data_IF_807767979861
#
_entry.id   IF_807767979861
#
_cell.length_a   1.000
_cell.length_b   1.000
_cell.length_c   1.000
_cell.angle_alpha   90.00
_cell.angle_beta   90.00
_cell.angle_gamma   90.00
#
_symmetry.space_group_name_H-M   'P 1'
#
loop_
_entity.id
_entity.type
_entity.pdbx_description
1 polymer ?
#
# COMPACT_ATOMS: atom_id res chain seq x y z
N UNK A 1 -14.42 -18.02 12.12
CA UNK A 1 -14.46 -17.57 10.79
C UNK A 1 -15.14 -17.87 9.60
N UNK A 2 -16.50 -18.92 10.57
CA UNK A 2 -17.45 -19.33 8.85
C UNK A 2 -18.74 -18.88 8.91
N UNK A 3 -18.92 -17.34 9.30
CA UNK A 3 -19.73 -16.48 9.08
C UNK A 3 -19.40 -15.64 8.11
N UNK A 4 -18.10 -15.09 7.81
CA UNK A 4 -18.28 -14.10 6.24
C UNK A 4 -18.61 -14.99 4.95
N UNK A 5 -18.05 -15.95 4.72
CA UNK A 5 -19.07 -16.48 3.68
C UNK A 5 -20.25 -17.29 3.38
N UNK A 6 -20.89 -15.93 2.99
CA UNK A 6 -21.97 -16.37 2.59
C UNK A 6 -22.18 -17.64 1.86
N UNK A 7 -23.45 -18.40 1.72
CA UNK A 7 -23.74 -19.82 1.42
C UNK A 7 -24.32 -20.11 0.15
N UNK A 8 -23.59 -19.37 -0.81
CA UNK A 8 -23.85 -19.71 -2.14
C UNK A 8 -22.52 -20.56 -2.81
N UNK A 9 -23.14 -21.59 -2.98
CA UNK A 9 -22.38 -22.97 -3.44
C UNK A 9 -21.49 -22.39 -4.92
N UNK A 10 -22.05 -21.61 -5.28
CA UNK A 10 -21.25 -21.04 -6.74
C UNK A 10 -19.70 -20.15 -6.24
N UNK A 11 -20.04 -19.18 -5.19
CA UNK A 11 -18.96 -18.68 -4.83
C UNK A 11 -18.03 -19.18 -4.10
N UNK A 12 -18.67 -20.41 -3.28
CA UNK A 12 -17.47 -21.17 -2.42
C UNK A 12 -16.64 -22.11 -3.32
N UNK A 13 -16.93 -22.41 -4.39
CA UNK A 13 -16.19 -23.12 -5.27
C UNK A 13 -15.33 -22.15 -5.97
N UNK A 14 -15.51 -21.42 -6.69
CA UNK A 14 -14.57 -20.34 -7.30
C UNK A 14 -13.46 -19.69 -6.46
N UNK A 15 -13.98 -18.99 -5.08
CA UNK A 15 -13.08 -19.14 -4.10
C UNK A 15 -12.15 -20.08 -4.04
N UNK A 16 -12.15 -21.26 -3.69
CA UNK A 16 -11.39 -22.38 -3.44
C UNK A 16 -10.44 -22.62 -4.81
N UNK A 17 -11.04 -21.96 -5.81
CA UNK A 17 -9.86 -22.75 -7.34
C UNK A 17 -8.88 -21.59 -6.65
N UNK A 18 -9.48 -20.08 -7.12
CA UNK A 18 -8.42 -18.98 -6.64
C UNK A 18 -7.24 -18.93 -5.38
N UNK A 19 -7.90 -19.70 -3.93
CA UNK A 19 -6.90 -20.01 -3.34
C UNK A 19 -6.16 -20.75 -3.59
N UNK A 20 -6.46 -22.10 -3.85
CA UNK A 20 -5.68 -23.45 -4.48
C UNK A 20 -3.86 -22.44 -5.83
N UNK A 21 -4.61 -21.50 -6.47
CA UNK A 21 -3.99 -21.23 -6.68
C UNK A 21 -2.58 -20.39 -6.69
N UNK A 22 -3.44 -19.82 -5.88
CA UNK A 22 -2.54 -18.76 -4.88
C UNK A 22 -1.04 -19.41 -4.45
N UNK A 23 0.26 -19.15 -4.54
CA UNK A 23 1.42 -19.02 -3.87
C UNK A 23 1.31 -18.57 -2.16
N UNK A 24 1.94 -18.59 -1.63
CA UNK A 24 2.29 -18.57 -0.18
C UNK A 24 3.89 -18.70 0.01
N UNK A 25 4.78 -18.41 0.79
CA UNK A 25 5.84 -18.52 0.84
C UNK A 25 6.03 -18.38 2.69
N UNK A 26 7.31 -19.40 3.04
CA UNK A 26 7.44 -19.78 4.55
C UNK A 26 9.01 -19.11 4.80
N UNK A 27 9.39 -18.26 6.06
CA UNK A 27 10.24 -18.13 6.05
C UNK A 27 10.28 -18.82 7.46
N UNK A 28 11.04 -20.21 7.61
CA UNK A 28 11.20 -21.37 8.89
C UNK A 28 12.72 -20.31 9.65
N UNK A 29 12.35 -21.20 10.94
CA UNK A 29 14.29 -20.98 12.05
C UNK A 29 14.89 -21.43 10.50
N UNK A 30 16.34 -20.46 11.13
CA UNK A 30 17.50 -20.51 10.64
C UNK A 30 17.40 -19.85 8.96
N UNK A 31 16.45 -18.77 8.78
CA UNK A 31 16.33 -18.01 7.91
C UNK A 31 16.13 -19.30 6.47
N UNK A 32 15.82 -20.43 6.35
CA UNK A 32 15.02 -21.43 5.64
C UNK A 32 13.85 -20.69 4.85
N UNK A 33 14.18 -19.81 3.41
CA UNK A 33 13.06 -20.06 2.78
C UNK A 33 11.94 -20.87 2.00
N UNK A 34 11.15 -20.99 2.12
CA UNK A 34 10.34 -22.04 1.14
C UNK A 34 9.12 -21.70 0.25
N UNK A 35 9.66 -20.56 -0.72
CA UNK A 35 8.25 -20.88 -2.08
C UNK A 35 7.71 -21.92 -2.19
N UNK A 36 6.96 -21.06 -3.07
CA UNK A 36 5.50 -21.99 -4.07
C UNK A 36 4.78 -22.74 -2.96
N UNK A 37 4.40 -22.47 -2.11
CA UNK A 37 3.71 -23.30 -0.87
C UNK A 37 2.06 -22.97 -1.62
N UNK A 38 0.85 -23.63 -1.75
CA UNK A 38 -0.29 -23.39 -1.78
C UNK A 38 -0.94 -24.45 -1.38
N UNK A 39 -2.67 -24.45 -1.10
CA UNK A 39 -3.03 -25.03 -0.27
C UNK A 39 -4.38 -25.44 -1.07
N UNK A 40 -5.25 -26.37 -0.59
CA UNK A 40 -6.52 -27.35 -1.04
C UNK A 40 -7.63 -26.35 -0.36
N UNK A 41 -7.16 -25.96 0.60
CA UNK A 41 -8.29 -25.17 1.52
C UNK A 41 -7.73 -24.43 3.18
N UNK A 42 -8.52 -23.73 3.73
CA UNK A 42 -7.93 -23.08 4.88
C UNK A 42 -7.37 -23.53 6.00
N UNK A 43 -8.50 -25.50 5.85
CA UNK A 43 -7.95 -26.30 7.25
C UNK A 43 -5.55 -26.41 6.94
N UNK A 44 -6.38 -27.16 5.48
CA UNK A 44 -4.39 -27.90 4.85
C UNK A 44 -3.29 -26.50 5.24
N UNK A 45 -4.03 -25.40 4.89
CA UNK A 45 -3.04 -24.06 5.28
C UNK A 45 -3.09 -24.01 6.81
N UNK A 46 -3.61 -23.92 7.61
CA UNK A 46 -3.82 -24.10 9.32
C UNK A 46 -3.18 -25.12 9.49
N UNK A 47 -2.98 -26.21 9.20
CA UNK A 47 -2.08 -27.87 9.36
C UNK A 47 -0.80 -27.39 9.34
N UNK A 48 -0.25 -26.94 7.54
CA UNK A 48 0.78 -26.87 7.76
C UNK A 48 1.69 -25.69 8.41
N UNK A 49 0.51 -24.56 8.37
CA UNK A 49 1.15 -23.48 9.50
C UNK A 49 1.60 -23.62 10.96
N UNK A 50 0.87 -24.64 11.73
CA UNK A 50 1.03 -25.45 12.37
C UNK A 50 1.87 -26.40 12.30
N UNK A 51 2.46 -26.94 11.62
CA UNK A 51 3.41 -28.04 11.58
C UNK A 51 4.93 -27.21 11.21
N UNK A 52 5.05 -26.17 10.40
CA UNK A 52 6.34 -25.69 10.32
C UNK A 52 6.64 -24.31 10.72
N UNK A 53 5.68 -24.21 11.46
CA UNK A 53 5.65 -22.81 12.51
C UNK A 53 6.64 -21.26 12.55
N UNK A 54 6.04 -21.24 10.60
CA UNK A 54 6.65 -20.13 10.09
C UNK A 54 6.92 -18.84 10.63
N UNK A 55 8.17 -18.46 11.04
CA UNK A 55 8.20 -16.96 11.63
C UNK A 55 8.27 -15.76 10.61
N UNK A 56 8.11 -16.11 9.43
CA UNK A 56 7.06 -15.29 8.36
C UNK A 56 7.00 -16.03 7.27
N UNK A 57 5.62 -14.93 6.95
CA UNK A 57 4.57 -16.18 5.75
C UNK A 57 4.36 -14.75 4.78
N UNK A 58 5.23 -14.89 3.49
CA UNK A 58 4.29 -14.38 2.47
C UNK A 58 3.31 -14.45 1.30
N UNK A 59 2.72 -13.65 0.99
CA UNK A 59 1.70 -13.78 -0.25
C UNK A 59 2.44 -13.47 -1.23
N UNK A 60 1.86 -14.68 -2.69
CA UNK A 60 2.33 -14.38 -3.54
C UNK A 60 1.04 -13.76 -4.85
N UNK A 61 1.70 -14.12 -5.76
CA UNK A 61 0.28 -14.25 -7.14
C UNK A 61 -0.63 -15.23 -7.46
N UNK A 62 -1.88 -15.42 -7.32
CA UNK A 62 -2.65 -16.18 -8.12
C UNK A 62 -1.97 -17.00 -9.81
N UNK A 63 -1.67 -17.98 -9.67
CA UNK A 63 -0.88 -18.75 -10.90
C UNK A 63 -2.24 -19.58 -12.10
N UNK A 64 -1.69 -19.98 -13.23
CA UNK A 64 -2.27 -20.41 -13.67
C UNK A 64 -1.94 -22.35 -13.58
N UNK A 65 -1.39 -22.62 -12.59
CA UNK A 65 -1.48 -23.63 -12.00
C UNK A 65 -1.50 -23.94 -10.34
N UNK A 66 -1.27 -24.73 -9.70
CA UNK A 66 -1.13 -24.62 -8.18
C UNK A 66 0.23 -24.64 -8.35
N UNK A 67 0.72 -23.56 -6.96
CA UNK A 67 2.20 -23.11 -6.85
C UNK A 67 3.27 -24.59 -6.65
N UNK A 68 2.86 -25.56 -5.57
CA UNK A 68 3.53 -26.70 -5.82
C UNK A 68 3.89 -27.25 -7.04
N UNK A 69 3.02 -27.23 -7.82
CA UNK A 69 2.58 -28.15 -9.09
C UNK A 69 3.71 -27.68 -10.49
N UNK A 70 4.44 -26.25 -9.75
CA UNK A 70 5.18 -25.04 -10.47
C UNK A 70 6.46 -26.51 -11.75
N UNK A 71 6.47 -27.35 -10.81
CA UNK A 71 7.88 -27.87 -11.88
C UNK A 71 7.31 -29.20 -12.60
N UNK A 72 5.98 -29.27 -12.41
CA UNK A 72 5.37 -30.30 -13.47
C UNK A 72 4.71 -29.69 -14.59
N UNK A 73 4.70 -28.50 -14.78
CA UNK A 73 4.23 -27.88 -16.28
C UNK A 73 4.89 -27.31 -16.72
N UNK A 74 4.25 -27.17 -17.77
CA UNK A 74 5.25 -26.58 -18.93
C UNK A 74 5.48 -24.80 -19.07
N UNK A 75 4.10 -24.40 -18.42
CA UNK A 75 3.68 -23.26 -18.34
C UNK A 75 3.33 -22.90 -17.36
N UNK A 76 3.84 -21.76 -16.40
CA UNK A 76 3.50 -21.62 -15.18
C UNK A 76 3.65 -19.95 -14.96
N UNK A 77 2.46 -19.32 -14.92
CA UNK A 77 2.45 -17.75 -15.13
C UNK A 77 1.69 -17.35 -14.14
N UNK A 78 1.98 -16.27 -13.70
CA UNK A 78 1.10 -15.24 -12.23
C UNK A 78 0.33 -14.86 -13.63
N UNK A 79 -1.50 -14.82 -13.01
CA UNK A 79 -2.40 -14.35 -13.72
C UNK A 79 -2.97 -12.90 -12.83
N UNK A 80 -3.00 -13.11 -11.70
CA UNK A 80 -3.37 -11.88 -10.83
C UNK A 80 -2.57 -11.79 -9.69
N UNK A 81 -2.85 -10.66 -9.28
CA UNK A 81 -2.05 -10.26 -8.33
C UNK A 81 -2.75 -8.84 -7.29
N UNK A 82 -2.98 -8.71 -5.83
CA UNK A 82 -2.62 -7.29 -5.61
C UNK A 82 -1.62 -6.12 -5.82
N UNK A 83 -1.99 -4.83 -6.11
CA UNK A 83 -1.24 -3.96 -6.72
C UNK A 83 -0.53 -3.82 -5.23
N UNK A 84 0.16 -3.78 -4.44
CA UNK A 84 1.29 -3.66 -3.61
C UNK A 84 2.28 -2.72 -3.48
N UNK A 85 2.73 -1.87 -2.78
CA UNK A 85 3.24 -0.76 -2.08
C UNK A 85 4.40 -1.45 -1.11
N UNK A 86 5.82 -0.99 -0.73
CA UNK A 86 5.94 -0.90 0.15
C UNK A 86 7.54 0.22 0.51
N UNK A 87 7.30 0.67 1.94
CA UNK A 87 7.49 2.04 2.54
C UNK A 87 8.90 1.47 3.11
N UNK A 88 10.08 1.87 3.17
CA UNK A 88 10.43 1.18 4.53
C UNK A 88 11.33 2.14 4.96
N UNK A 89 11.47 2.87 6.41
CA UNK A 89 12.25 3.84 7.18
C UNK A 89 13.59 4.10 6.72
N UNK A 90 14.08 3.23 6.61
CA UNK A 90 15.51 3.07 5.83
C UNK A 90 15.95 3.96 4.68
N UNK A 91 14.94 4.30 3.81
CA UNK A 91 14.95 5.07 2.82
C UNK A 91 14.79 6.67 2.77
N UNK A 92 14.49 6.75 4.05
CA UNK A 92 15.03 8.07 4.84
C UNK A 92 15.69 8.52 5.49
N UNK A 93 16.78 7.89 5.40
CA UNK A 93 18.27 7.76 6.70
C UNK A 93 18.84 9.50 6.21
N UNK A 94 18.75 9.76 4.71
CA UNK A 94 19.15 11.00 4.41
C UNK A 94 18.64 12.40 4.83
N UNK A 95 16.95 12.14 4.97
CA UNK A 95 16.22 13.83 5.54
C UNK A 95 16.09 12.88 7.03
N UNK A 96 16.47 12.35 8.11
CA UNK A 96 16.06 12.15 9.24
C UNK A 96 17.54 11.92 9.73
N UNK A 97 16.93 12.58 11.15
CA UNK A 97 18.11 12.82 12.09
C UNK A 97 18.42 12.28 13.52
N UNK A 98 16.49 12.12 13.84
CA UNK A 98 16.38 11.66 15.30
C UNK A 98 16.62 9.73 15.37
N UNK A 99 16.61 8.98 14.14
CA UNK A 99 16.99 7.59 13.98
C UNK A 99 17.61 7.05 13.55
N UNK A 100 18.78 5.96 12.77
CA UNK A 100 18.81 5.77 11.30
C UNK A 100 18.86 3.76 11.45
N UNK A 101 18.83 3.57 10.32
CA UNK A 101 18.75 2.12 10.08
C UNK A 101 17.53 1.46 10.59
N UNK A 102 17.90 0.81 11.50
CA UNK A 102 16.14 0.06 12.01
C UNK A 102 15.73 0.93 13.42
N UNK A 103 16.31 1.92 13.67
CA UNK A 103 15.30 2.40 14.83
C UNK A 103 14.60 3.36 13.88
N UNK A 104 13.21 3.71 15.02
CA UNK A 104 12.03 4.82 14.73
C UNK A 104 11.90 5.11 16.16
N UNK A 105 11.58 6.25 16.11
CA UNK A 105 10.75 7.05 16.94
C UNK A 105 9.20 7.88 16.70
N UNK A 106 8.33 8.38 17.20
CA UNK A 106 7.70 9.51 16.77
C UNK A 106 8.09 10.39 16.12
N UNK A 107 9.15 11.12 16.28
CA UNK A 107 9.84 11.94 15.47
C UNK A 107 9.62 11.52 13.64
N UNK A 108 10.27 10.54 13.75
CA UNK A 108 10.48 10.24 11.97
C UNK A 108 9.07 9.12 11.39
N UNK A 109 8.65 8.57 12.61
CA UNK A 109 7.17 8.09 12.01
C UNK A 109 6.66 8.92 11.33
N UNK A 110 5.97 10.12 11.22
CA UNK A 110 5.60 10.94 10.53
C UNK A 110 5.95 11.23 9.12
N UNK A 111 6.92 10.37 8.56
CA UNK A 111 7.33 10.09 7.49
C UNK A 111 5.96 9.25 6.89
N UNK A 112 6.38 8.62 7.43
CA UNK A 112 5.53 6.79 7.38
C UNK A 112 3.88 7.67 7.41
N UNK A 113 3.15 8.23 8.13
CA UNK A 113 2.13 9.38 8.13
C UNK A 113 1.84 9.95 6.80
N UNK A 114 2.87 10.74 6.14
CA UNK A 114 2.79 11.43 5.44
C UNK A 114 2.91 10.36 3.95
N UNK A 115 3.29 9.43 4.01
CA UNK A 115 3.72 8.39 3.47
C UNK A 115 2.29 8.00 3.00
N UNK A 116 1.40 7.32 3.67
CA UNK A 116 -0.03 6.75 3.57
C UNK A 116 -0.94 7.66 3.02
N UNK A 117 -0.70 9.37 3.74
CA UNK A 117 -1.19 10.20 3.03
C UNK A 117 -1.26 10.44 1.81
N UNK A 118 -0.56 10.55 1.11
CA UNK A 118 -0.43 11.13 -0.30
C UNK A 118 -0.60 10.01 -1.07
N UNK A 119 0.03 8.71 -0.73
CA UNK A 119 -0.40 7.49 -1.48
C UNK A 119 -1.77 7.26 -1.55
N UNK A 120 -2.82 6.78 -0.63
CA UNK A 120 -3.90 6.80 0.19
C UNK A 120 -4.44 7.46 -1.03
N UNK A 121 -4.36 8.52 -0.97
CA UNK A 121 -5.11 10.37 -2.10
C UNK A 121 -5.25 9.96 -3.25
N UNK A 122 -3.54 9.43 -3.73
CA UNK A 122 -3.40 9.09 -5.06
C UNK A 122 -4.02 8.30 -5.47
N UNK A 123 -4.12 7.09 -5.06
CA UNK A 123 -4.73 5.45 -5.15
C UNK A 123 -5.99 5.80 -5.64
N UNK A 124 -6.89 6.32 -4.86
CA UNK A 124 -8.39 6.81 -4.82
C UNK A 124 -8.54 7.82 -5.39
N UNK A 125 -7.92 9.14 -5.95
CA UNK A 125 -8.19 10.29 -6.92
C UNK A 125 -7.93 10.10 -8.06
N UNK A 126 -6.66 9.31 -8.38
CA UNK A 126 -6.31 9.63 -9.53
C UNK A 126 -6.32 8.25 -10.15
N UNK A 127 -6.48 6.82 -9.84
CA UNK A 127 -6.99 5.54 -10.45
C UNK A 127 -8.45 5.26 -10.14
N UNK A 128 -9.09 6.33 -8.74
CA UNK A 128 -10.22 5.15 -8.81
C UNK A 128 -10.11 4.46 -7.60
N UNK A 129 -9.31 3.68 -7.25
CA UNK A 129 -9.56 2.48 -6.11
C UNK A 129 -10.21 2.64 -5.09
N UNK A 130 -10.71 1.62 -4.62
CA UNK A 130 -11.95 1.92 -3.05
C UNK A 130 -11.17 0.79 -2.15
N UNK A 131 -10.55 -0.73 -2.53
CA UNK A 131 -10.37 -1.40 -1.88
C UNK A 131 -9.09 -1.82 -1.61
N UNK A 132 -8.42 -0.25 -0.65
CA UNK A 132 -7.14 -0.28 -0.14
C UNK A 132 -6.87 -0.31 1.10
N UNK A 133 -5.55 -1.53 1.49
CA UNK A 133 -5.63 -2.00 3.18
C UNK A 133 -4.56 -1.52 3.53
N UNK A 134 -4.03 -1.13 4.61
CA UNK A 134 -2.76 -0.63 4.98
C UNK A 134 -2.03 -1.44 6.24
N UNK A 135 -1.26 -1.33 6.08
CA UNK A 135 -0.88 -2.62 6.48
C UNK A 135 0.92 -1.89 7.63
N UNK A 136 1.02 -2.25 8.93
CA UNK A 136 2.49 -2.34 9.33
C UNK A 136 3.38 -3.00 9.21
N UNK A 137 4.76 -2.93 8.70
CA UNK A 137 5.38 -4.05 8.23
C UNK A 137 5.66 -4.78 9.87
N UNK A 138 5.63 -4.64 10.58
CA UNK A 138 6.02 -5.37 11.81
C UNK A 138 7.57 -4.29 12.85
N UNK A 139 7.97 -3.91 11.62
CA UNK A 139 9.28 -2.91 12.39
C UNK A 139 9.37 -1.43 12.27
N UNK A 140 9.65 -1.08 10.84
CA UNK A 140 9.61 0.10 10.08
C UNK A 140 9.37 1.08 9.22
N UNK A 141 8.18 0.17 9.18
CA UNK A 141 7.82 0.68 7.82
C UNK A 141 6.62 0.28 7.38
N UNK A 142 5.43 0.47 6.31
CA UNK A 142 4.10 0.27 5.66
C UNK A 142 3.95 -0.48 4.52
N UNK A 143 2.98 -1.37 4.74
CA UNK A 143 2.69 -1.73 3.27
C UNK A 143 1.13 -1.45 2.97
N UNK A 144 0.96 -1.32 1.39
CA UNK A 144 -0.58 -0.89 1.10
C UNK A 144 -0.83 -2.40 -0.07
N UNK A 145 -1.74 -2.54 0.04
CA UNK A 145 -2.74 -3.62 -0.77
C UNK A 145 -3.58 -3.16 -1.55
N UNK A 146 -3.42 -2.51 -2.71
CA UNK A 146 -4.63 -2.34 -3.61
C UNK A 146 -5.64 -3.48 -3.61
N UNK A 147 -6.65 -4.16 -3.58
CA UNK A 147 -7.49 -5.07 -3.34
C UNK A 147 -8.12 -5.26 -4.57
N UNK A 148 -8.77 -4.30 -5.45
CA UNK A 148 -10.05 -4.23 -6.27
C UNK A 148 -9.47 -4.73 -7.41
N UNK A 149 -10.28 -5.29 -8.53
CA UNK A 149 -10.35 -6.58 -9.64
C UNK A 149 -8.89 -5.51 -10.52
N UNK A 150 -9.72 -4.45 -10.68
CA UNK A 150 -8.92 -3.96 -11.96
C UNK A 150 -7.90 -3.67 -11.63
N UNK A 151 -7.15 -3.30 -10.26
CA UNK A 151 -5.76 -3.28 -9.81
C UNK A 151 -5.07 -4.49 -9.75
N UNK A 152 -5.86 -5.67 -9.31
CA UNK A 152 -4.94 -7.19 -9.12
C UNK A 152 -4.91 -8.25 -10.54
N UNK A 153 -5.61 -7.78 -11.78
CA UNK A 153 -5.34 -7.95 -13.03
C UNK A 153 -4.68 -6.97 -13.96
N UNK A 154 -3.92 -5.71 -13.32
CA UNK A 154 -3.16 -5.35 -14.17
C UNK A 154 -1.83 -5.84 -14.66
N UNK A 155 -1.53 -5.90 -16.28
CA UNK A 155 -0.27 -6.50 -16.66
C UNK A 155 0.92 -5.24 -15.64
N UNK A 156 1.63 -6.28 -15.96
CA UNK A 156 3.08 -5.77 -15.94
C UNK A 156 3.78 -4.56 -16.02
N UNK A 157 3.27 -4.22 -17.45
CA UNK A 157 3.30 -3.02 -18.18
C UNK A 157 2.48 -2.13 -17.75
N UNK A 158 1.04 -1.97 -17.36
CA UNK A 158 0.40 -1.15 -16.86
C UNK A 158 1.07 -0.87 -15.06
N UNK A 159 1.47 -2.06 -14.26
CA UNK A 159 1.44 -1.97 -12.79
C UNK A 159 3.33 -0.61 -12.85
N UNK A 160 4.11 -0.76 -14.26
CA UNK A 160 5.34 -0.02 -13.96
C UNK A 160 5.24 1.21 -14.47
N UNK A 161 3.79 1.52 -15.11
CA UNK A 161 3.43 2.99 -15.65
C UNK A 161 2.74 3.51 -14.32
N UNK A 162 2.24 2.78 -13.61
CA UNK A 162 1.11 3.43 -12.46
C UNK A 162 2.43 3.63 -10.90
N UNK A 163 3.84 2.46 -11.44
CA UNK A 163 4.56 2.71 -9.96
C UNK A 163 5.26 3.91 -10.27
N UNK A 164 5.70 4.22 -12.11
CA UNK A 164 6.51 5.12 -11.95
C UNK A 164 5.81 6.75 -12.24
N UNK A 165 4.56 6.71 -12.14
CA UNK A 165 3.41 7.83 -11.84
C UNK A 165 4.05 8.30 -10.30
N UNK A 166 3.67 7.54 -9.59
CA UNK A 166 3.76 7.82 -8.01
C UNK A 166 5.34 7.89 -7.43
N UNK A 167 6.11 7.50 -8.16
CA UNK A 167 7.51 7.95 -8.17
C UNK A 167 8.36 8.71 -8.38
N UNK A 168 8.04 10.18 -7.49
CA UNK A 168 8.97 11.24 -7.94
C UNK A 168 10.10 11.39 -7.76
N UNK A 169 10.61 10.79 -6.54
CA UNK A 169 11.75 10.73 -5.90
C UNK A 169 12.84 9.77 -7.27
N UNK A 170 13.38 10.18 -7.61
CA UNK A 170 14.21 9.27 -8.62
C UNK A 170 15.63 9.53 -8.98
N UNK A 171 16.41 9.20 -9.31
CA UNK A 171 17.80 8.51 -8.90
C UNK A 171 18.73 8.32 -7.72
N UNK A 172 19.85 7.87 -8.59
CA UNK A 172 21.11 7.62 -7.64
C UNK A 172 21.50 8.31 -6.04
N UNK A 173 22.18 7.30 -5.12
CA UNK A 173 22.88 8.76 -4.20
C UNK A 173 23.62 9.51 -4.95
N UNK A 174 24.25 9.60 -5.72
CA UNK A 174 25.08 10.67 -6.28
C UNK A 174 24.46 12.15 -6.90
N UNK A 175 23.17 11.67 -7.04
CA UNK A 175 22.11 12.96 -7.58
C UNK A 175 21.48 13.44 -6.46
N UNK A 176 22.10 15.08 -6.03
CA UNK A 176 21.84 15.44 -4.77
C UNK A 176 20.18 16.22 -5.55
N UNK A 177 19.74 16.64 -6.46
CA UNK A 177 18.36 17.45 -6.91
C UNK A 177 17.57 16.09 -7.58
N UNK A 178 16.65 15.21 -6.96
CA UNK A 178 16.16 14.13 -7.78
C UNK A 178 14.73 14.37 -7.64
N UNK A 179 13.98 15.57 -7.41
CA UNK A 179 12.70 16.20 -7.78
C UNK A 179 13.03 17.46 -9.14
N UNK A 180 12.42 17.25 -9.66
CA UNK A 180 12.37 18.62 -10.86
C UNK A 180 10.84 18.12 -11.85
N UNK A 181 9.98 19.75 -11.44
CA UNK A 181 8.61 19.68 -11.35
C UNK A 181 8.75 20.36 -12.65
N UNK A 182 8.20 20.52 -14.24
CA UNK A 182 8.01 21.06 -14.92
C UNK A 182 6.67 22.24 -14.72
N UNK A 183 6.85 23.14 -16.02
CA UNK A 183 6.46 24.75 -15.76
C UNK A 183 4.31 24.71 -15.54
N UNK A 184 3.77 23.30 -15.82
CA UNK A 184 2.34 23.37 -15.05
C UNK A 184 2.32 21.84 -14.14
N UNK A 185 2.10 22.83 -12.77
CA UNK A 185 2.29 21.29 -11.48
C UNK A 185 0.82 20.78 -12.24
N UNK A 186 1.17 19.21 -11.93
CA UNK A 186 0.73 18.23 -11.84
C UNK A 186 -1.08 18.19 -10.95
N UNK A 187 -2.11 18.13 -11.18
CA UNK A 187 -2.87 18.40 -9.73
C UNK A 187 -2.54 17.03 -8.46
N UNK A 188 -2.22 15.98 -8.84
CA UNK A 188 -1.42 14.82 -7.81
C UNK A 188 -0.35 15.71 -7.27
N UNK A 189 0.65 16.28 -7.85
CA UNK A 189 1.31 16.53 -7.04
C UNK A 189 1.14 18.23 -6.53
N UNK A 190 0.26 18.66 -6.86
CA UNK A 190 -0.24 19.88 -6.08
C UNK A 190 -1.46 19.39 -4.38
N UNK A 191 -2.17 18.26 -4.81
CA UNK A 191 -2.74 17.50 -3.65
C UNK A 191 -1.52 17.23 -2.65
N UNK A 192 -0.19 16.77 -3.24
CA UNK A 192 0.86 15.71 -2.17
C UNK A 192 1.47 16.93 -1.69
N UNK A 193 1.74 18.49 -2.65
CA UNK A 193 2.79 19.58 -1.71
C UNK A 193 1.41 20.32 -0.55
N UNK A 194 0.07 20.01 -1.00
CA UNK A 194 -1.08 20.52 0.23
C UNK A 194 -0.71 19.60 1.66
N UNK A 195 -0.66 18.32 1.12
CA UNK A 195 -0.38 17.81 2.40
C UNK A 195 1.18 17.59 2.88
N UNK A 196 1.95 17.82 2.35
CA UNK A 196 3.39 17.60 3.09
C UNK A 196 3.78 19.44 3.73
N UNK A 197 2.89 20.40 3.29
CA UNK A 197 3.02 21.41 3.76
C UNK A 197 2.37 21.45 5.48
N UNK A 198 1.46 20.27 5.29
CA UNK A 198 0.25 20.58 6.39
C UNK A 198 1.90 20.02 7.70
N UNK A 199 2.32 19.07 7.34
CA UNK A 199 3.36 18.72 8.41
C UNK A 199 5.20 19.18 7.98
N UNK A 200 5.36 20.01 7.07
CA UNK A 200 6.18 20.41 7.04
C UNK A 200 7.49 21.06 8.17
N UNK A 201 6.80 21.68 9.02
CA UNK A 201 7.29 22.82 10.04
C UNK A 201 7.93 21.74 10.92
N UNK A 202 6.65 20.68 11.68
CA UNK A 202 6.61 20.09 13.07
C UNK A 202 7.78 19.00 12.46
N UNK A 203 7.88 18.79 11.27
CA UNK A 203 8.81 17.21 11.03
C UNK A 203 9.49 17.70 10.23
N UNK A 204 10.09 18.81 9.69
CA UNK A 204 11.47 19.32 9.12
C UNK A 204 12.34 20.03 9.85
N UNK A 205 12.00 21.45 10.06
CA UNK A 205 11.88 22.20 11.09
C UNK A 205 12.86 21.98 12.59
N UNK A 206 11.65 21.24 13.25
CA UNK A 206 11.29 20.77 14.65
C UNK A 206 12.06 19.53 14.90
N UNK A 207 11.00 18.36 14.53
CA UNK A 207 11.85 17.01 15.12
C UNK A 207 12.96 16.54 14.13
N UNK A 208 12.98 17.08 12.73
CA UNK A 208 14.41 16.49 12.40
C UNK A 208 15.70 17.57 12.28
N UNK A 209 14.67 18.78 12.65
CA UNK A 209 16.06 20.26 12.70
C UNK A 209 17.24 20.29 11.65
N UNK A 210 15.97 19.72 9.84
CA UNK A 210 17.48 19.88 8.88
C UNK A 210 18.19 21.40 8.79
N UNK A 211 17.57 21.95 9.55
CA UNK A 211 18.51 23.82 9.46
C UNK A 211 19.19 24.30 10.22
N UNK A 212 19.68 23.01 11.45
CA UNK A 212 20.23 23.96 12.71
C UNK A 212 21.81 24.07 12.11
N UNK A 213 22.60 23.04 11.39
CA UNK A 213 23.95 22.96 11.36
C UNK A 213 24.19 23.21 9.94
N UNK A 214 25.05 24.04 9.75
CA UNK A 214 25.91 24.46 8.31
C UNK A 214 26.09 22.94 7.59
N UNK A 215 26.32 21.75 8.03
CA UNK A 215 26.16 20.61 7.19
C UNK A 215 24.55 20.37 6.64
N UNK A 216 24.20 20.51 7.61
CA UNK A 216 22.37 19.84 7.29
C UNK A 216 21.79 21.24 6.53
N UNK A 217 22.19 22.66 6.68
CA UNK A 217 21.31 23.58 6.02
C UNK A 217 22.40 23.48 4.53
N UNK A 218 23.58 23.07 4.57
CA UNK A 218 24.15 22.83 3.13
C UNK A 218 23.65 22.01 2.27
N UNK A 219 22.80 20.83 2.28
CA UNK A 219 22.45 19.99 2.15
C UNK A 219 20.86 21.02 1.18
N UNK A 220 20.69 21.26 1.85
CA UNK A 220 19.01 22.03 1.20
C UNK A 220 19.65 23.12 0.55
N UNK A 221 20.21 23.83 0.89
CA UNK A 221 20.96 24.65 -0.55
C UNK A 221 21.72 24.25 -1.72
N UNK A 222 21.80 22.98 -1.80
CA UNK A 222 22.66 22.03 -2.99
C UNK A 222 21.56 21.71 -3.68
N UNK A 223 20.03 22.18 -3.07
CA UNK A 223 19.00 21.49 -4.33
C UNK A 223 18.91 22.97 -4.75
N UNK A 224 19.05 24.10 -4.61
CA UNK A 224 18.92 24.96 -5.19
C UNK A 224 19.92 25.34 -6.73
N UNK A 225 18.98 25.48 -7.75
CA UNK A 225 20.50 25.01 -9.03
C UNK A 225 21.19 26.78 -9.55
N UNK A 226 20.98 27.87 -9.10
CA UNK A 226 21.80 29.04 -8.73
C UNK A 226 22.57 29.00 -7.73
N UNK A 227 24.19 28.73 -8.11
CA UNK A 227 24.96 28.79 -7.16
C UNK A 227 24.94 30.27 -6.29
N UNK A 228 25.04 31.05 -7.03
CA UNK A 228 25.08 32.80 -6.54
C UNK A 228 24.07 32.77 -5.71
N UNK A 229 23.06 32.13 -5.81
CA UNK A 229 21.59 32.05 -4.84
C UNK A 229 22.22 31.56 -3.53
N UNK A 230 22.69 30.16 -3.88
CA UNK A 230 23.26 29.03 -2.45
C UNK A 230 24.64 30.04 -1.58
N UNK A 231 25.60 30.55 -2.34
CA UNK A 231 26.42 31.66 -1.59
C UNK A 231 25.91 32.50 -0.99
N UNK A 232 24.93 33.48 -1.41
CA UNK A 232 24.20 34.43 -0.53
C UNK A 232 23.94 33.92 0.55
N UNK A 233 22.70 32.93 0.36
CA UNK A 233 21.91 31.86 1.44
C UNK A 233 23.11 31.59 2.42
N UNK A 234 24.14 31.11 1.91
CA UNK A 234 25.15 30.65 2.73
C UNK A 234 25.72 31.25 3.99
N UNK A 235 26.01 32.66 3.61
CA UNK A 235 26.64 33.86 3.99
C UNK A 235 25.31 34.31 5.09
N UNK A 236 23.68 33.93 4.91
CA UNK A 236 22.96 34.73 5.57
C UNK A 236 22.81 33.66 6.72
N UNK A 237 22.87 31.93 6.83
CA UNK A 237 22.38 31.44 7.73
C UNK A 237 22.39 30.93 8.62
N UNK A 238 24.22 31.70 9.03
CA UNK A 238 24.73 31.63 10.68
C UNK A 238 23.68 32.99 11.01
N UNK A 239 23.53 33.94 10.71
CA UNK A 239 22.75 34.76 11.28
C UNK A 239 21.52 34.50 11.75
N UNK A 240 20.66 33.80 11.38
CA UNK A 240 19.71 33.17 11.72
C UNK A 240 19.76 32.53 12.93
N UNK A 241 18.86 32.70 14.32
CA UNK A 241 18.65 32.25 15.23
C UNK A 241 17.65 30.63 15.27
N UNK A 242 17.05 30.24 14.42
CA UNK A 242 16.38 29.53 14.24
C UNK A 242 16.16 28.32 12.56
N UNK A 243 16.21 27.24 12.99
CA UNK A 243 15.73 26.65 11.33
C UNK A 243 14.27 27.14 10.98
N UNK A 244 13.03 27.78 11.51
CA UNK A 244 12.32 28.72 11.12
C UNK A 244 12.83 29.80 10.51
N UNK A 245 13.64 30.80 11.66
CA UNK A 245 13.99 31.80 10.98
C UNK A 245 14.48 31.39 9.50
N UNK A 246 15.70 30.49 9.12
CA UNK A 246 16.54 29.90 7.74
C UNK A 246 15.47 29.50 7.10
N UNK A 247 14.57 28.94 7.28
CA UNK A 247 13.63 28.74 6.41
C UNK A 247 12.76 29.74 5.67
N UNK A 248 12.34 30.80 6.53
CA UNK A 248 11.93 31.69 5.75
C UNK A 248 12.54 32.59 5.11
N UNK A 249 14.18 32.79 5.23
CA UNK A 249 14.99 33.46 4.69
C UNK A 249 15.09 32.87 3.31
N UNK A 250 15.31 31.21 3.02
CA UNK A 250 15.31 30.01 2.16
C UNK A 250 14.01 30.85 1.16
N UNK A 251 13.08 30.80 2.03
CA UNK A 251 11.36 30.89 1.06
C UNK A 251 11.62 32.27 0.12
N UNK A 252 11.93 33.56 1.27
CA UNK A 252 11.91 35.23 0.98
C UNK A 252 13.20 34.87 -0.50
N UNK A 253 14.24 34.17 -0.20
CA UNK A 253 15.30 34.68 -1.18
C UNK A 253 15.27 33.71 -2.36
N UNK A 254 14.64 32.84 -2.56
CA UNK A 254 13.71 31.83 -3.65
C UNK A 254 12.79 32.74 -4.74
N UNK A 255 11.89 33.25 -3.40
CA UNK A 255 10.67 33.91 -4.47
C UNK A 255 10.93 35.62 -4.92
N UNK A 256 12.05 36.12 -3.79
CA UNK A 256 12.50 36.98 -4.85
C UNK A 256 13.32 36.45 -6.42
N UNK A 257 13.94 35.52 -6.38
CA UNK A 257 15.13 35.66 -7.97
C UNK A 257 13.63 35.11 -8.89
N UNK A 258 12.64 33.88 -8.30
CA UNK A 258 11.65 33.67 -8.77
C UNK A 258 10.78 34.75 -9.76
N UNK A 259 10.61 36.06 -9.20
CA UNK A 259 9.93 36.95 -9.36
C UNK A 259 10.70 37.87 -10.25
N UNK A 260 12.19 37.80 -10.23
CA UNK A 260 13.03 38.52 -11.23
C UNK A 260 13.24 37.75 -12.44
N UNK A 261 12.47 36.47 -12.60
CA UNK A 261 12.57 35.87 -14.01
C UNK A 261 13.70 35.16 -14.49
N UNK A 262 14.38 34.90 -13.24
CA UNK A 262 16.16 34.15 -13.91
C UNK A 262 15.77 33.02 -14.19
N UNK A 263 14.97 32.32 -15.03
CA UNK A 263 14.51 31.05 -16.01
C UNK A 263 16.46 30.41 -16.39
N UNK A 264 16.92 31.29 -16.80
CA UNK A 264 18.35 31.14 -17.49
C UNK A 264 19.32 30.13 -16.28
N UNK A 265 19.09 30.56 -15.11
CA UNK A 265 19.85 30.19 -13.76
C UNK A 265 19.08 29.03 -13.33
N UNK A 266 17.88 28.33 -13.96
CA UNK A 266 17.15 26.90 -13.43
C UNK A 266 16.23 27.44 -12.22
N UNK A 267 15.88 28.80 -11.62
CA UNK A 267 15.27 28.80 -11.03
C UNK A 267 13.66 29.03 -11.49
N UNK A 268 12.96 28.09 -11.15
CA UNK A 268 11.85 28.10 -11.73
C UNK A 268 10.68 28.11 -10.62
N UNK A 269 9.56 28.31 -10.81
CA UNK A 269 8.35 28.77 -10.02
C UNK A 269 7.68 27.81 -9.03
N UNK A 270 8.21 26.56 -8.98
CA UNK A 270 8.05 25.45 -8.25
C UNK A 270 9.26 25.11 -7.34
N UNK A 271 10.29 25.41 -7.05
CA UNK A 271 11.65 25.26 -6.57
C UNK A 271 11.34 25.02 -5.04
N UNK A 272 10.79 25.70 -4.56
CA UNK A 272 10.31 25.34 -3.11
C UNK A 272 9.48 24.33 -2.77
N UNK A 273 8.62 24.19 -4.13
CA UNK A 273 7.53 22.48 -4.01
C UNK A 273 8.34 21.44 -4.65
N UNK A 274 9.36 21.95 -4.79
CA UNK A 274 10.45 20.82 -5.48
C UNK A 274 11.50 20.60 -4.29
N UNK A 275 11.93 21.42 -3.13
CA UNK A 275 12.59 21.16 -2.07
C UNK A 275 11.54 20.57 -1.17
N UNK A 276 10.83 21.13 -1.09
CA UNK A 276 9.93 20.28 -0.13
C UNK A 276 9.13 18.87 -0.08
N UNK A 277 8.61 18.61 -1.32
CA UNK A 277 8.38 17.36 -1.82
C UNK A 277 9.89 16.52 -1.75
N UNK A 278 10.90 16.72 -2.48
CA UNK A 278 12.21 16.13 -1.80
C UNK A 278 12.10 15.26 -0.66
N UNK A 279 12.36 16.62 0.20
CA UNK A 279 12.59 15.94 1.90
C UNK A 279 11.40 15.37 2.21
N UNK A 280 9.89 14.93 1.73
CA UNK A 280 8.90 14.48 2.31
C UNK A 280 8.16 13.76 1.80
N UNK A 281 8.21 13.36 0.58
CA UNK A 281 7.44 13.03 -0.81
C UNK A 281 7.68 11.11 -0.71
N UNK A 282 6.24 10.59 -0.37
CA UNK A 282 7.25 9.07 -0.25
C UNK A 282 8.32 8.15 -0.97
N UNK A 283 8.83 7.65 -0.44
CA UNK A 283 10.19 6.40 -0.76
C UNK A 283 9.51 5.45 -1.51
N UNK A 284 9.10 4.79 -2.74
CA UNK A 284 8.74 3.67 -2.93
C UNK A 284 9.56 2.52 -3.35
N UNK A 285 10.00 1.68 -2.79
CA UNK A 285 10.17 -0.12 -3.54
C UNK A 285 9.40 -0.01 -4.75
N UNK A 286 10.12 0.55 -6.24
CA UNK A 286 9.01 0.14 -6.94
C UNK A 286 9.36 -1.49 -7.52
N UNK A 287 10.02 -2.26 -7.22
CA UNK A 287 10.34 -3.34 -7.73
C UNK A 287 9.17 -4.54 -7.06
N UNK A 288 9.25 -4.21 -5.80
CA UNK A 288 7.65 -4.58 -5.31
C UNK A 288 6.45 -4.29 -6.09
N UNK A 289 6.29 -3.00 -6.28
CA UNK A 289 4.78 -2.52 -7.46
C UNK A 289 4.79 -3.04 -8.34
N UNK A 290 6.50 -3.57 -9.19
CA UNK A 290 6.29 -4.02 -11.06
C UNK A 290 5.80 -5.44 -10.71
N UNK A 291 6.83 -6.03 -9.92
CA UNK A 291 6.71 -7.77 -9.89
C UNK A 291 5.65 -8.53 -9.74
N UNK A 292 4.61 -9.03 -10.83
CA UNK A 292 3.60 -9.89 -10.84
C UNK A 292 3.98 -11.44 -9.61
N UNK A 293 4.92 -11.34 -9.22
CA UNK A 293 6.25 -12.45 -8.93
C UNK A 293 6.62 -12.49 -7.69
N UNK A 294 6.68 -10.64 -7.41
CA UNK A 294 7.05 -10.42 -5.79
C UNK A 294 6.41 -10.72 -4.76
N UNK A 295 6.77 -11.42 -3.72
CA UNK A 295 5.91 -11.70 -2.40
C UNK A 295 5.99 -10.58 -1.81
N UNK A 296 4.86 -10.44 -0.75
CA UNK A 296 5.02 -9.04 0.34
C UNK A 296 4.35 -9.86 1.66
N UNK A 297 5.03 -9.71 2.63
CA UNK A 297 4.59 -10.38 4.07
C UNK A 297 2.89 -9.81 4.19
N UNK A 298 2.49 -11.01 4.59
CA UNK A 298 1.21 -10.97 5.10
C UNK A 298 0.40 -10.16 6.00
N UNK A 299 -0.65 -9.79 6.08
CA UNK A 299 -1.16 -8.72 7.57
C UNK A 299 -1.02 -10.05 8.80
N UNK A 300 -1.08 -9.16 9.67
CA UNK A 300 -0.67 -9.80 11.04
C UNK A 300 0.05 -11.03 11.15
N UNK A 301 0.83 -11.58 10.28
CA UNK A 301 2.26 -12.05 10.31
C UNK A 301 3.31 -11.24 11.53
N UNK A 302 3.96 -12.39 12.21
CA UNK A 302 4.81 -11.91 13.35
C UNK A 302 6.33 -11.05 13.02
N UNK A 303 6.41 -10.13 12.92
CA UNK A 303 7.91 -10.10 12.15
C UNK A 303 9.09 -10.42 13.36
N UNK A 304 9.99 -11.43 12.21
CA UNK A 304 11.08 -12.00 12.96
C UNK A 304 11.85 -11.11 14.10
N UNK A 305 12.40 -10.05 13.81
CA UNK A 305 13.35 -9.56 14.18
C UNK A 305 13.09 -8.64 15.29
N UNK A 306 11.59 -8.41 15.18
CA UNK A 306 10.93 -7.57 16.64
C UNK A 306 9.69 -8.04 17.14
N UNK A 307 9.30 -9.40 16.88
CA UNK A 307 7.97 -10.31 17.64
C UNK A 307 6.44 -9.09 17.57
N UNK A 308 6.65 -8.08 16.84
CA UNK A 308 5.74 -7.40 16.99
C UNK A 308 4.56 -7.37 15.37
N UNK A 309 2.96 -7.89 15.57
CA UNK A 309 2.42 -8.00 14.98
C UNK A 309 1.94 -7.03 13.25
N UNK A 310 2.40 -7.43 11.99
CA UNK A 310 2.20 -6.57 10.98
C UNK A 310 0.32 -6.34 10.98
N UNK A 311 -0.18 -5.27 12.16
CA UNK A 311 -1.65 -4.98 12.21
C UNK A 311 -1.81 -3.79 10.72
N UNK A 312 -3.28 -4.18 10.76
CA UNK A 312 -3.95 -3.30 9.52
C UNK A 312 -4.21 -2.48 10.78
N UNK A 313 -4.46 -0.72 9.91
CA UNK A 313 -4.66 0.68 10.58
C UNK A 313 -5.33 1.17 9.45
N UNK A 314 -6.14 1.95 9.99
CA UNK A 314 -7.23 3.20 9.30
C UNK A 314 -6.26 3.92 8.78
N UNK A 315 -6.15 4.55 7.44
CA UNK A 315 -4.95 5.38 6.54
C UNK A 315 -5.71 6.82 6.86
N UNK A 316 -6.65 7.20 7.44
CA UNK A 316 -7.76 8.33 7.58
C UNK A 316 -7.25 8.52 9.55
N UNK A 317 -6.88 7.69 9.73
CA UNK A 317 -6.26 7.85 11.33
C UNK A 317 -4.64 7.70 11.33
N UNK A 318 -4.13 7.60 9.82
CA UNK A 318 -2.49 7.45 10.19
C UNK A 318 -2.04 8.65 11.46
N UNK A 319 -2.37 9.64 11.57
CA UNK A 319 -1.65 10.61 12.57
C UNK A 319 -1.75 10.07 13.85
N UNK A 320 -2.93 9.15 14.07
CA UNK A 320 -2.37 8.79 15.62
C UNK A 320 -2.30 7.25 15.65
N UNK A 321 -2.00 6.46 14.34
CA UNK A 321 -1.10 5.18 14.52
C UNK A 321 -0.03 5.20 15.42
N UNK A 322 0.02 4.36 16.46
CA UNK A 322 1.53 3.96 17.35
C UNK A 322 2.47 2.81 16.84
N UNK A 323 2.97 3.04 16.06
CA UNK A 323 4.13 1.75 16.16
C UNK A 323 4.70 1.03 17.23
N UNK A 324 4.65 1.55 18.40
CA UNK A 324 5.64 1.62 19.29
C UNK A 324 4.34 0.90 20.81
N UNK A 325 3.03 1.21 19.94
CA UNK A 325 1.97 0.83 20.83
C UNK A 325 1.71 -0.86 20.34
N UNK A 326 2.23 -1.31 19.22
CA UNK A 326 2.20 -2.46 18.49
C UNK A 326 2.46 -3.59 19.15
N UNK A 327 1.40 -4.72 19.89
CA UNK A 327 1.80 -5.71 20.56
C UNK A 327 3.28 -6.78 19.60
N UNK A 328 3.74 -7.08 20.55
CA UNK A 328 4.52 -8.39 20.56
C UNK A 328 3.62 -9.65 20.79
N UNK A 329 3.98 -11.01 20.14
CA UNK A 329 3.14 -11.68 20.78
C UNK A 329 3.19 -12.37 21.61
N UNK A 330 4.21 -12.08 22.64
CA UNK A 330 4.23 -12.51 24.33
C UNK A 330 3.21 -12.00 24.88
N UNK A 331 3.00 -10.02 24.45
CA UNK A 331 1.93 -9.45 25.45
C UNK A 331 0.51 -10.06 25.10
N UNK A 332 0.48 -10.31 23.64
CA UNK A 332 -1.17 -11.20 23.36
C UNK A 332 -0.70 -12.15 24.24
N UNK A 333 -0.36 -13.22 24.42
CA UNK A 333 -0.55 -14.24 25.50
C UNK A 333 -0.96 -13.45 26.68
N UNK A 334 -0.05 -12.58 27.20
CA UNK A 334 -0.38 -12.26 28.60
C UNK A 334 -2.13 -11.61 28.54
N UNK A 335 -2.36 -10.79 27.78
CA UNK A 335 -3.24 -10.18 27.55
C UNK A 335 -4.77 -11.65 27.46
N UNK A 336 -4.42 -12.35 26.74
CA UNK A 336 -5.57 -13.83 26.56
C UNK A 336 -5.56 -14.78 28.25
N UNK A 337 -4.15 -14.41 28.89
CA UNK A 337 -4.19 -14.96 30.30
C UNK A 337 -4.96 -14.77 31.24
N UNK A 338 -4.67 -13.08 31.36
CA UNK A 338 -5.49 -11.98 32.08
C UNK A 338 -6.73 -11.91 32.19
N UNK A 339 -7.22 -12.31 30.61
CA UNK A 339 -8.64 -12.26 30.01
C UNK A 339 -9.46 -13.49 30.91
N UNK A 340 -8.69 -14.59 30.65
CA UNK A 340 -9.04 -15.80 31.18
C UNK A 340 -8.95 -16.35 32.20
N UNK A 341 -8.73 -15.58 33.72
CA UNK A 341 -8.05 -15.54 34.82
C UNK A 341 -9.53 -15.55 35.71
N UNK A 342 -9.75 -16.50 36.12
CA UNK A 342 -10.65 -16.86 37.02
C UNK A 342 -12.10 -17.48 35.96
N UNK A 343 -11.62 -17.29 34.85
CA UNK A 343 -13.10 -18.15 34.17
C UNK A 343 -13.04 -19.65 33.99
N UNK A 344 -14.21 -20.18 33.81
CA UNK A 344 -14.21 -21.74 33.27
C UNK A 344 -13.93 -22.00 32.20
N UNK A 345 -13.84 -23.29 31.33
CA UNK A 345 -13.56 -23.32 29.81
C UNK A 345 -14.87 -22.77 29.09
N UNK A 346 -15.75 -22.89 29.34
CA UNK A 346 -16.83 -22.32 28.64
C UNK A 346 -16.87 -21.17 28.43
N UNK A 347 -16.67 -20.04 29.71
CA UNK A 347 -16.51 -19.03 29.65
C UNK A 347 -15.54 -18.46 28.26
N UNK A 348 -14.70 -19.20 29.01
CA UNK A 348 -12.79 -18.62 27.96
C UNK A 348 -13.21 -19.42 26.42
N UNK A 349 -13.75 -20.24 25.58
CA UNK A 349 -14.64 -20.58 24.39
C UNK A 349 -15.90 -19.81 24.21
N UNK A 350 -16.36 -18.98 24.76
CA UNK A 350 -17.35 -18.51 23.87
C UNK A 350 -16.65 -16.90 23.45
N UNK A 351 -15.57 -16.90 24.04
CA UNK A 351 -15.06 -15.26 22.91
C UNK A 351 -13.36 -15.82 22.23
N UNK A 352 -13.75 -15.82 21.31
CA UNK A 352 -12.56 -15.67 20.16
C UNK A 352 -11.25 -14.98 20.79
N UNK A 353 -10.08 -16.00 20.49
CA UNK A 353 -8.89 -15.01 21.43
C UNK A 353 -8.26 -13.97 21.10
N UNK A 354 -8.75 -13.24 19.83
CA UNK A 354 -8.61 -12.24 19.35
C UNK A 354 -9.27 -10.69 20.05
N UNK A 355 -10.60 -11.09 20.48
CA UNK A 355 -11.34 -10.37 21.11
C UNK A 355 -10.64 -10.09 22.66
N UNK A 356 -10.07 -11.04 23.04
CA UNK A 356 -9.74 -10.85 24.22
C UNK A 356 -8.19 -9.95 24.42
N UNK A 357 -7.79 -9.67 23.06
CA UNK A 357 -6.65 -9.01 22.76
C UNK A 357 -6.35 -7.33 22.66
N UNK A 358 -5.19 -6.76 22.78
CA UNK A 358 -5.19 -5.39 21.78
C UNK A 358 -5.67 -5.78 20.62
N UNK A 359 -5.05 -6.70 19.76
CA UNK A 359 -5.96 -7.11 18.01
C UNK A 359 -6.89 -6.60 17.82
N UNK A 360 -7.93 -6.85 18.46
CA UNK A 360 -9.19 -6.28 18.45
C UNK A 360 -9.57 -4.84 17.43
N UNK A 361 -8.64 -4.15 17.15
CA UNK A 361 -9.32 -2.91 16.83
C UNK A 361 -8.56 -3.22 15.37
N UNK A 362 -7.24 -3.96 14.91
CA UNK A 362 -6.91 -3.80 13.97
C UNK A 362 -7.93 -5.41 13.07
N UNK A 363 -7.61 -6.04 13.70
CA UNK A 363 -8.66 -7.25 13.35
C UNK A 363 -10.20 -6.84 12.69
N UNK A 364 -11.23 -6.30 13.60
CA UNK A 364 -11.93 -5.40 12.83
C UNK A 364 -12.14 -4.11 11.89
N UNK A 365 -10.87 -3.73 11.43
CA UNK A 365 -10.61 -2.82 10.23
C UNK A 365 -10.50 -4.43 9.29
N UNK A 366 -10.13 -5.50 9.15
CA UNK A 366 -9.65 -5.95 8.11
C UNK A 366 -10.81 -6.66 7.61
N UNK A 367 -11.95 -7.53 8.89
CA UNK A 367 -12.87 -7.51 8.54
C UNK A 367 -13.91 -6.93 7.52
N UNK A 368 -13.93 -5.38 8.25
CA UNK A 368 -14.75 -4.02 7.69
C UNK A 368 -14.03 -3.85 6.06
N UNK A 369 -12.98 -4.45 5.99
CA UNK A 369 -11.89 -4.25 4.69
C UNK A 369 -12.73 -5.45 3.73
N UNK A 370 -12.48 -6.43 4.17
CA UNK A 370 -13.17 -8.01 3.23
C UNK A 370 -14.75 -7.66 3.38
N UNK A 371 -15.65 -7.32 4.35
CA UNK A 371 -16.78 -7.07 4.39
C UNK A 371 -17.10 -6.07 3.22
N UNK A 372 -16.26 -4.95 2.67
CA UNK A 372 -16.79 -3.97 1.48
C UNK A 372 -16.33 -4.98 0.29
N UNK A 373 -15.41 -5.71 -0.11
CA UNK A 373 -14.83 -6.40 -1.11
C UNK A 373 -15.82 -7.47 -1.44
N UNK A 374 -16.20 -8.30 -0.72
CA UNK A 374 -17.44 -9.38 -0.38
C UNK A 374 -18.81 -8.44 -1.26
N UNK A 375 -19.10 -7.03 -1.06
CA UNK A 375 -20.00 -6.92 -1.19
C UNK A 375 -20.41 -6.27 -2.74
N UNK A 376 -18.67 -5.58 -2.83
CA UNK A 376 -18.41 -5.07 -4.53
C UNK A 376 -18.90 -6.64 -5.17
N UNK A 377 -17.93 -7.88 -4.88
CA UNK A 377 -17.86 -8.56 -5.67
C UNK A 377 -19.34 -9.77 -5.57
N UNK A 378 -20.39 -9.26 -5.17
CA UNK A 378 -21.35 -10.10 -5.11
C UNK A 378 -22.76 -9.16 -6.14
N UNK A 379 -22.38 -7.88 -5.66
CA UNK A 379 -23.04 -6.62 -6.63
C UNK A 379 -22.92 -6.93 -8.34
N UNK A 380 -21.58 -7.14 -8.09
CA UNK A 380 -20.80 -7.38 -9.87
C UNK A 380 -21.01 -8.73 -10.82
N UNK A 381 -21.14 -9.98 -9.48
CA UNK A 381 -22.10 -10.93 -10.17
C UNK A 381 -23.35 -10.98 -10.39
N UNK A 382 -24.11 -10.43 -9.83
CA UNK A 382 -25.21 -9.90 -10.14
C UNK A 382 -25.66 -8.85 -11.21
N UNK A 383 -25.09 -7.85 -12.07
CA UNK A 383 -24.98 -7.27 -12.98
C UNK A 383 -24.06 -8.49 -14.14
N UNK A 384 -23.08 -9.70 -13.70
CA UNK A 384 -22.58 -10.30 -14.84
C UNK A 384 -24.41 -10.97 -15.31
N UNK A 385 -24.52 -11.59 -14.11
CA UNK A 385 -25.48 -13.00 -14.22
C UNK A 385 -26.84 -11.81 -15.51
N UNK A 386 -27.19 -10.86 -14.74
CA UNK A 386 -28.23 -10.46 -15.53
C UNK A 386 -27.86 -10.08 -16.99
N UNK A 387 -26.61 -9.17 -17.22
CA UNK A 387 -26.34 -8.96 -18.52
C UNK A 387 -25.70 -10.56 -19.27
N UNK A 388 -25.99 -11.43 -18.90
CA UNK A 388 -26.03 -12.89 -19.75
C UNK A 388 -27.47 -13.03 -19.68
N UNK A 389 -28.53 -12.64 -18.56
CA UNK A 389 -29.72 -13.11 -19.00
C UNK A 389 -30.24 -12.61 -19.90
N UNK A 390 -30.21 -11.46 -20.56
CA UNK A 390 -30.51 -10.03 -21.06
C UNK A 390 -30.21 -10.47 -22.50
N UNK A 391 -28.80 -10.88 -22.56
CA UNK A 391 -27.79 -11.20 -23.48
C UNK A 391 -28.53 -12.76 -24.31
N UNK A 392 -29.42 -13.57 -23.56
CA UNK A 392 -29.96 -14.90 -24.12
C UNK A 392 -31.45 -14.20 -24.28
N UNK A 393 -32.11 -13.27 -23.92
CA UNK A 393 -32.96 -12.77 -24.13
C UNK A 393 -33.44 -12.04 -25.99
N UNK A 394 -32.54 -11.51 -25.61
CA UNK A 394 -31.84 -11.20 -27.28
C UNK A 394 -31.77 -12.17 -28.27
N UNK A 395 -30.80 -13.37 -28.19
CA UNK A 395 -30.11 -14.27 -28.75
C UNK A 395 -31.77 -15.12 -29.28
N UNK A 396 -32.76 -14.94 -28.24
CA UNK A 396 -33.95 -15.92 -28.40
C UNK A 396 -34.72 -14.99 -29.72
N UNK A 397 -34.76 -13.82 -29.40
CA UNK A 397 -35.90 -12.80 -30.56
C UNK A 397 -34.90 -12.17 -32.07
N UNK A 398 -34.33 -13.50 -32.28
CA UNK A 398 -34.00 -12.78 -33.78
C UNK A 398 -34.89 -12.92 -34.87
N UNK A 399 -35.58 -11.91 -35.55
CA UNK A 399 -36.47 -11.66 -36.41
C UNK A 399 -36.81 -12.69 -37.17
N UNK A 400 -35.49 -13.72 -37.79
CA UNK A 400 -35.72 -15.20 -38.11
C UNK A 400 -36.63 -16.22 -37.72
N UNK A 401 -36.80 -16.34 -36.89
CA UNK A 401 -37.65 -16.85 -35.95
C UNK A 401 -39.09 -16.55 -35.74
N UNK A 402 -39.57 -15.62 -35.90
CA UNK A 402 -40.99 -14.99 -36.78
C UNK A 402 -41.35 -15.33 -37.29
N UNK A 403 -40.43 -15.54 -38.41
CA UNK A 403 -40.82 -15.73 -40.03
C UNK A 403 -41.39 -16.85 -40.17
N UNK A 404 -40.68 -18.13 -39.27
CA UNK A 404 -41.01 -19.01 -39.58
C UNK A 404 -42.25 -20.08 -38.71
N UNK A 405 -42.73 -19.30 -37.86
CA UNK A 405 -44.66 -19.02 -37.36
C UNK A 405 -45.12 -18.79 -38.18
N UNK A 406 -44.93 -17.80 -38.77
CA UNK A 406 -46.30 -16.78 -39.77
C UNK A 406 -46.55 -18.07 -41.20
N UNK A 407 -45.33 -18.32 -41.21
CA UNK A 407 -45.53 -19.49 -43.04
C UNK A 407 -46.25 -20.56 -42.64
N UNK A 408 -46.31 -21.20 -41.49
CA UNK A 408 -47.11 -22.31 -40.93
C UNK A 408 -48.60 -22.05 -40.52
N UNK A 409 -49.02 -21.43 -40.34
CA UNK A 409 -50.45 -21.08 -40.23
C UNK A 409 -51.09 -20.77 -41.07
N UNK A 410 -50.90 -20.27 -42.67
CA UNK A 410 -51.29 -19.96 -43.43
C UNK A 410 -51.99 -20.82 -44.80
N UNK A 411 -51.24 -22.42 -44.62
CA UNK A 411 -51.89 -23.02 -45.71
C UNK A 411 -52.89 -24.24 -44.74
N UNK A 412 -54.31 -23.87 -45.13
CA UNK A 412 -55.04 -24.84 -44.69
C UNK A 412 -56.01 -24.45 -45.59
N UNK A 413 -55.58 -25.81 -46.61
CA UNK A 413 -56.08 -26.67 -47.22
C UNK A 413 -57.25 -27.23 -47.14
N UNK A 414 -58.62 -27.35 -47.39
CA UNK A 414 -59.63 -28.09 -47.22
C UNK A 414 -59.69 -29.03 -48.13
N UNK A 415 -60.09 -30.48 -48.25
CA UNK A 415 -61.03 -31.17 -48.38
C UNK A 415 -61.31 -32.43 -47.42
#
# INVERSE_FOLDING_TARGET
MDHVFGTDVSCSIEVSKVFQMREFSFTLADDIYIRFQSFKDQEEMEKEIKRHCPYKIDIGAVYSHRPKDHRTVSVFTPKEKELVFDIDMTDYDEVRTCCSGAEICFKCWKFMTIAVKILDSALRQDFGYQHILWVYSGRRGVHCWVCDESARTLSQSARTALAEYLQLIRGGESQIKKVNIPLKLHPSLRRAEGIAKKFFNELILEDQDLLRTPELWGRILALIPDQNLQESLAKIMPQCSSSQQRWNTIQTEIGKAVNKNDHKKGIRQHLLTEIILQLVYPRLDIQVTKGLNHLLKAPFCVHPKTGRVCVCFDPLKAEQFNPMAVPHLSRLVEEINNYDAGKTDQERAAVAEYKKTSMKESIAIFENFLSGLAKENAARRREEIEKEQEGVVEGCFSPSLICLFLIKAGSGEQV
#
